data_IF_728962198525
#
_entry.id   IF_728962198525
#
_cell.length_a   1.000
_cell.length_b   1.000
_cell.length_c   1.000
_cell.angle_alpha   90.00
_cell.angle_beta   90.00
_cell.angle_gamma   90.00
#
_symmetry.space_group_name_H-M   'P 1'
#
loop_
_entity.id
_entity.type
_entity.pdbx_description
1 polymer ?
#
# COMPACT_ATOMS: atom_id res chain seq x y z
N UNK A 1 -0.20 -17.31 -24.58
CA UNK A 1 1.10 -16.40 -25.30
C UNK A 1 1.73 -15.42 -24.20
N UNK A 2 2.01 -15.97 -23.00
CA UNK A 2 1.71 -15.36 -21.54
C UNK A 2 3.23 -15.65 -20.67
N UNK A 3 3.80 -16.72 -21.04
CA UNK A 3 5.11 -17.81 -20.12
C UNK A 3 6.23 -17.19 -20.72
N UNK A 4 6.46 -16.82 -21.92
CA UNK A 4 7.40 -15.90 -22.31
C UNK A 4 7.66 -14.29 -22.11
N UNK A 5 7.19 -13.94 -21.54
CA UNK A 5 7.00 -12.36 -20.98
C UNK A 5 7.21 -12.14 -19.76
N UNK A 6 6.33 -13.36 -18.88
CA UNK A 6 6.97 -12.90 -17.20
C UNK A 6 8.21 -13.51 -16.70
N UNK A 7 8.90 -14.50 -17.62
CA UNK A 7 10.25 -15.07 -17.65
C UNK A 7 11.31 -14.04 -17.84
N UNK A 8 10.73 -13.21 -18.72
CA UNK A 8 12.28 -11.85 -19.10
C UNK A 8 11.81 -10.91 -18.00
N UNK A 9 10.57 -10.53 -16.92
CA UNK A 9 10.86 -9.38 -16.36
C UNK A 9 11.38 -10.09 -14.79
N UNK A 10 11.22 -11.13 -14.44
CA UNK A 10 12.36 -11.81 -13.69
C UNK A 10 13.41 -12.29 -13.89
N UNK A 11 14.09 -12.29 -14.96
CA UNK A 11 15.56 -12.38 -15.22
C UNK A 11 16.10 -10.74 -15.05
N UNK A 12 15.27 -10.01 -15.64
CA UNK A 12 15.48 -8.69 -15.55
C UNK A 12 15.47 -8.18 -13.94
N UNK A 13 14.45 -8.40 -12.92
CA UNK A 13 14.71 -8.39 -11.38
C UNK A 13 15.88 -8.68 -11.16
N UNK A 14 16.41 -10.24 -11.61
CA UNK A 14 17.48 -11.06 -10.83
C UNK A 14 18.33 -10.01 -11.23
N UNK A 15 18.43 -9.67 -12.50
CA UNK A 15 19.97 -8.84 -12.94
C UNK A 15 20.30 -7.54 -12.17
N UNK A 16 19.46 -7.23 -12.19
CA UNK A 16 19.11 -5.69 -11.49
C UNK A 16 19.52 -5.78 -9.63
N UNK A 17 19.23 -6.85 -9.18
CA UNK A 17 19.34 -7.20 -7.58
C UNK A 17 21.31 -7.81 -7.74
N UNK A 18 21.49 -8.09 -8.52
CA UNK A 18 23.03 -8.34 -8.94
C UNK A 18 23.99 -7.62 -9.10
N UNK A 19 23.53 -6.42 -9.76
CA UNK A 19 24.10 -5.17 -10.53
C UNK A 19 24.48 -4.74 -9.15
N UNK A 20 23.11 -4.24 -8.25
CA UNK A 20 23.47 -3.82 -6.98
C UNK A 20 24.34 -4.06 -5.46
N UNK A 21 24.56 -5.28 -6.17
CA UNK A 21 25.52 -6.45 -5.21
C UNK A 21 26.78 -5.55 -5.53
N UNK A 22 27.16 -4.59 -6.81
CA UNK A 22 28.57 -4.35 -7.74
C UNK A 22 28.81 -2.80 -7.34
N UNK A 23 27.48 -2.26 -7.36
CA UNK A 23 27.52 -0.36 -7.56
C UNK A 23 28.06 -0.07 -5.55
N UNK A 24 28.24 1.30 -5.72
CA UNK A 24 29.17 2.14 -4.49
C UNK A 24 27.94 2.54 -4.22
N UNK A 25 27.80 2.03 -3.05
CA UNK A 25 26.26 2.71 -2.09
C UNK A 25 26.70 3.97 -1.74
N UNK A 26 26.06 5.06 -2.29
CA UNK A 26 25.66 6.66 -2.34
C UNK A 26 25.04 6.40 -1.03
N UNK A 27 26.01 7.59 0.23
CA UNK A 27 25.04 7.87 1.54
C UNK A 27 24.21 8.37 1.46
N UNK A 28 22.79 7.67 1.76
CA UNK A 28 21.24 8.21 1.50
C UNK A 28 21.32 8.65 3.09
N UNK A 29 21.37 9.47 3.99
CA UNK A 29 20.77 9.98 5.11
C UNK A 29 19.81 8.78 5.26
N UNK A 30 20.47 7.76 6.36
CA UNK A 30 19.53 7.01 7.16
C UNK A 30 18.46 7.65 8.17
N UNK A 31 17.33 8.10 7.34
CA UNK A 31 15.76 8.15 7.85
C UNK A 31 15.45 6.81 8.50
N UNK A 32 15.62 6.53 9.78
CA UNK A 32 15.60 5.45 10.36
C UNK A 32 13.56 5.38 10.78
N UNK A 33 12.80 5.20 9.68
CA UNK A 33 11.49 4.68 9.99
C UNK A 33 11.10 4.00 10.71
N UNK A 34 10.18 3.36 11.46
CA UNK A 34 9.69 2.63 12.50
C UNK A 34 9.75 1.15 11.25
N UNK A 35 9.92 0.08 11.36
CA UNK A 35 10.45 -1.12 10.55
C UNK A 35 8.67 -0.93 10.66
N UNK A 36 8.19 -0.51 9.56
CA UNK A 36 6.80 -0.85 8.42
C UNK A 36 6.58 -2.10 7.95
N UNK A 37 6.31 -3.13 8.39
CA UNK A 37 6.55 -4.51 7.92
C UNK A 37 5.99 -4.36 6.09
N UNK A 38 6.57 -4.16 4.82
CA UNK A 38 6.17 -3.77 4.31
C UNK A 38 5.95 -4.97 3.59
N UNK A 39 4.33 -4.81 2.64
CA UNK A 39 3.74 -5.88 1.98
C UNK A 39 4.38 -6.65 0.87
N UNK A 40 5.65 -6.99 1.12
CA UNK A 40 5.69 -7.46 -0.03
C UNK A 40 5.56 -8.68 -1.28
N UNK A 41 4.69 -9.17 -0.29
CA UNK A 41 3.76 -9.97 -1.10
C UNK A 41 3.16 -9.31 -2.03
N UNK A 42 2.56 -8.20 -2.14
CA UNK A 42 1.53 -7.20 -2.42
C UNK A 42 2.18 -6.28 -4.04
N UNK A 43 3.53 -6.41 -3.05
CA UNK A 43 4.81 -5.31 -3.89
C UNK A 43 4.71 -6.40 -5.41
N UNK A 44 5.41 -7.40 -5.08
CA UNK A 44 5.29 -8.36 -6.06
C UNK A 44 4.25 -8.70 -6.56
N UNK A 45 3.15 -8.62 -6.25
CA UNK A 45 1.69 -9.11 -7.11
C UNK A 45 1.38 -8.03 -7.89
N UNK A 46 1.93 -6.71 -7.79
CA UNK A 46 1.60 -5.31 -8.55
C UNK A 46 2.42 -5.68 -9.66
N UNK A 47 4.07 -5.69 -9.58
CA UNK A 47 5.55 -5.97 -10.71
C UNK A 47 4.88 -7.89 -11.39
N UNK A 48 4.03 -8.46 -10.93
CA UNK A 48 3.82 -9.37 -11.47
C UNK A 48 2.93 -8.93 -12.72
N UNK A 49 1.75 -8.15 -12.34
CA UNK A 49 0.29 -7.62 -13.13
C UNK A 49 -0.10 -6.62 -13.85
N UNK A 50 0.85 -5.42 -13.41
CA UNK A 50 0.31 -4.27 -13.34
C UNK A 50 1.60 -3.39 -13.83
N UNK A 51 2.83 -3.50 -13.25
CA UNK A 51 3.86 -2.66 -13.67
C UNK A 51 5.02 -3.63 -13.40
N UNK A 52 5.01 -4.51 -14.78
CA UNK A 52 6.40 -5.10 -15.18
C UNK A 52 7.67 -4.26 -15.62
N UNK A 53 6.93 -2.85 -16.40
CA UNK A 53 8.46 -2.12 -17.36
C UNK A 53 9.00 -1.33 -16.03
N UNK A 54 8.28 -1.12 -14.87
CA UNK A 54 8.54 -0.49 -13.44
C UNK A 54 9.14 -1.26 -12.36
N UNK A 55 9.14 -3.01 -12.87
CA UNK A 55 9.57 -3.23 -11.93
C UNK A 55 11.25 -2.89 -11.18
N UNK A 56 11.97 -2.66 -11.80
CA UNK A 56 13.26 -2.00 -11.49
C UNK A 56 13.12 -1.00 -10.52
N UNK A 57 12.11 0.29 -10.78
CA UNK A 57 11.74 1.27 -9.83
C UNK A 57 11.59 0.52 -8.75
N UNK A 58 10.36 -0.31 -8.71
CA UNK A 58 9.48 -0.97 -7.35
C UNK A 58 10.19 -1.60 -6.70
N UNK A 59 11.24 -2.68 -7.13
CA UNK A 59 12.15 -3.23 -6.42
C UNK A 59 13.34 -2.63 -5.81
N UNK A 60 13.54 -1.64 -6.44
CA UNK A 60 15.62 -1.31 -6.28
C UNK A 60 15.03 -0.34 -5.19
N UNK A 61 13.20 0.27 -4.66
CA UNK A 61 13.39 1.13 -3.77
C UNK A 61 13.74 0.40 -2.41
N UNK A 62 13.50 -1.36 -2.06
CA UNK A 62 13.94 -2.59 -1.33
C UNK A 62 15.46 -2.47 -0.48
N UNK A 63 15.15 -2.77 0.74
CA UNK A 63 16.34 -3.60 1.10
C UNK A 63 17.12 -4.67 0.30
N UNK A 64 18.34 -5.42 0.48
CA UNK A 64 18.42 -6.39 -0.16
C UNK A 64 17.71 -7.66 0.20
N UNK A 65 17.93 -7.96 1.41
CA UNK A 65 16.76 -8.73 2.60
C UNK A 65 15.33 -9.39 1.85
N UNK A 66 14.63 -7.98 1.90
CA UNK A 66 13.22 -7.45 1.38
C UNK A 66 13.51 -7.95 0.16
N UNK A 67 13.87 -7.36 -0.95
CA UNK A 67 13.99 -7.46 -2.20
C UNK A 67 14.09 -9.23 -2.70
N UNK A 68 14.93 -9.96 -2.09
CA UNK A 68 15.54 -11.11 -1.83
C UNK A 68 13.54 -11.92 -1.93
N UNK A 69 13.09 -11.81 -0.39
CA UNK A 69 11.59 -12.03 -0.21
C UNK A 69 10.83 -12.01 -1.20
N UNK A 70 11.15 -10.19 -1.83
CA UNK A 70 9.71 -9.86 -3.09
C UNK A 70 9.87 -11.19 -3.89
N UNK A 71 11.40 -11.25 -4.66
CA UNK A 71 11.50 -11.89 -5.90
C UNK A 71 10.71 -13.39 -5.37
N UNK A 72 10.91 -13.67 -4.62
CA UNK A 72 9.76 -15.26 -4.24
C UNK A 72 9.07 -15.15 -4.16
N UNK A 73 8.33 -14.30 -4.04
CA UNK A 73 6.56 -14.06 -4.42
C UNK A 73 6.53 -13.71 -5.63
N UNK A 74 7.23 -13.37 -6.46
CA UNK A 74 6.84 -12.80 -8.26
C UNK A 74 7.61 -14.35 -8.19
N UNK A 75 8.58 -15.13 -8.25
CA UNK A 75 8.62 -16.49 -8.83
C UNK A 75 7.50 -17.07 -8.86
N UNK A 76 6.91 -17.45 -7.48
CA UNK A 76 5.66 -18.41 -7.10
C UNK A 76 4.25 -17.82 -7.89
N UNK A 77 3.90 -16.14 -8.23
CA UNK A 77 3.32 -15.74 -8.86
C UNK A 77 3.49 -16.37 -10.37
N UNK A 78 4.63 -15.94 -10.71
CA UNK A 78 4.82 -16.23 -12.20
C UNK A 78 4.05 -17.46 -12.53
N UNK A 79 5.15 -18.51 -11.45
CA UNK A 79 4.47 -19.88 -11.80
C UNK A 79 3.09 -20.01 -11.83
N UNK A 80 2.17 -19.63 -11.26
CA UNK A 80 0.16 -19.84 -11.14
C UNK A 80 -0.22 -19.42 -12.75
N UNK A 81 -1.53 -20.60 -13.12
CA UNK A 81 -1.78 -19.84 -13.80
C UNK A 81 -2.90 -18.71 -13.98
N UNK A 82 -2.89 -18.04 -15.11
CA UNK A 82 -3.84 -16.86 -15.27
C UNK A 82 -4.68 -16.34 -14.48
N UNK A 83 -5.42 -17.04 -14.43
CA UNK A 83 -7.32 -17.38 -13.78
C UNK A 83 -6.90 -17.13 -12.13
N UNK A 84 -6.00 -18.10 -11.59
CA UNK A 84 -5.33 -17.67 -9.93
C UNK A 84 -4.55 -16.30 -9.57
N UNK A 85 -3.96 -16.06 -10.85
CA UNK A 85 -3.10 -14.64 -10.30
C UNK A 85 -4.18 -13.70 -10.52
N UNK A 86 -5.28 -13.68 -11.34
CA UNK A 86 -6.45 -12.57 -11.43
C UNK A 86 -7.16 -12.57 -9.93
N UNK A 87 -7.84 -13.58 -9.73
CA UNK A 87 -8.57 -14.84 -8.29
C UNK A 87 -7.37 -13.75 -7.52
N UNK A 88 -5.82 -13.39 -7.17
CA UNK A 88 -5.68 -13.22 -6.24
C UNK A 88 -5.18 -11.99 -5.74
N UNK A 89 -5.01 -11.01 -7.10
CA UNK A 89 -5.53 -9.40 -7.69
C UNK A 89 -6.49 -8.99 -7.08
N UNK A 90 -7.62 -9.79 -7.58
CA UNK A 90 -9.18 -9.46 -6.62
C UNK A 90 -8.70 -9.59 -5.39
N UNK A 91 -8.57 -10.54 -4.84
CA UNK A 91 -8.45 -10.41 -3.44
C UNK A 91 -7.81 -9.25 -2.88
N UNK A 92 -6.29 -9.24 -3.04
CA UNK A 92 -5.64 -8.33 -2.08
C UNK A 92 -5.70 -6.40 -3.07
N UNK A 93 -6.41 -6.36 -3.98
CA UNK A 93 -6.63 -5.38 -4.11
C UNK A 93 -7.85 -4.93 -5.14
N UNK A 94 -9.08 -5.97 -5.37
CA UNK A 94 -9.72 -5.47 -5.84
C UNK A 94 -11.04 -4.49 -4.92
N UNK A 95 -12.00 -4.52 -5.49
CA UNK A 95 -12.67 -3.18 -4.42
C UNK A 95 -12.91 -3.56 -3.18
N UNK A 96 -12.82 -3.57 -2.28
CA UNK A 96 -13.01 -3.76 -0.53
C UNK A 96 -14.44 -3.18 -0.14
N UNK A 97 -15.43 -4.23 -0.09
CA UNK A 97 -16.70 -4.28 0.08
C UNK A 97 -17.00 -3.51 0.78
N UNK A 98 -16.47 -3.25 2.02
CA UNK A 98 -16.62 -2.43 3.26
C UNK A 98 -15.92 -1.15 3.32
N UNK A 99 -16.25 -0.26 2.43
CA UNK A 99 -15.91 1.36 2.86
C UNK A 99 -15.80 1.75 4.03
N UNK A 100 -17.39 1.12 4.91
CA UNK A 100 -17.89 1.22 5.79
C UNK A 100 -16.65 0.79 7.01
N UNK A 101 -16.67 -0.58 7.17
CA UNK A 101 -15.70 -1.15 7.83
C UNK A 101 -14.15 -0.64 8.12
N UNK A 102 -13.68 -0.28 7.11
CA UNK A 102 -12.71 0.80 6.93
C UNK A 102 -12.54 1.62 7.92
N UNK A 103 -13.39 2.36 7.46
CA UNK A 103 -13.77 4.01 7.84
C UNK A 103 -13.98 3.92 9.76
N UNK A 104 -15.05 3.09 9.86
CA UNK A 104 -14.95 2.29 11.27
C UNK A 104 -13.31 2.71 11.81
N UNK A 105 -13.07 0.81 11.62
CA UNK A 105 -11.27 0.49 11.96
C UNK A 105 -10.36 1.85 11.97
N UNK A 106 -10.11 3.01 11.20
CA UNK A 106 -10.10 4.08 11.17
C UNK A 106 -10.66 5.03 11.99
N UNK A 107 -11.69 5.52 12.34
CA UNK A 107 -11.68 5.91 13.37
C UNK A 107 -12.14 5.53 14.76
N UNK A 108 -11.55 4.10 14.93
CA UNK A 108 -11.23 3.83 16.16
C UNK A 108 -9.82 3.73 16.51
N UNK A 109 -8.88 3.54 15.40
CA UNK A 109 -7.63 3.52 15.80
C UNK A 109 -6.82 4.90 15.49
N UNK A 110 -6.99 5.83 14.84
CA UNK A 110 -6.50 7.01 14.69
C UNK A 110 -6.55 7.86 16.40
N UNK A 111 -5.32 8.47 16.03
CA UNK A 111 -5.10 9.86 16.98
C UNK A 111 -6.37 10.63 17.57
N UNK A 112 -6.89 11.02 18.60
CA UNK A 112 -8.28 11.56 18.72
C UNK A 112 -8.30 12.87 17.74
N UNK A 113 -6.91 13.88 17.78
CA UNK A 113 -7.00 15.05 17.04
C UNK A 113 -7.64 14.33 15.71
N UNK A 114 -6.89 13.55 15.06
CA UNK A 114 -7.11 13.36 13.90
C UNK A 114 -8.88 12.46 13.13
N UNK A 115 -8.69 11.57 14.21
CA UNK A 115 -10.23 11.52 14.09
C UNK A 115 -11.85 12.51 14.23
N UNK A 116 -11.01 13.08 15.43
CA UNK A 116 -12.56 14.68 15.36
C UNK A 116 -12.17 15.22 14.01
N UNK A 117 -11.11 15.33 13.71
CA UNK A 117 -11.17 16.29 12.09
C UNK A 117 -11.70 15.57 11.23
N UNK A 118 -11.44 13.79 11.21
CA UNK A 118 -11.82 13.39 10.20
C UNK A 118 -13.64 12.79 10.11
N UNK A 119 -14.06 13.18 11.68
CA UNK A 119 -15.62 13.01 12.09
C UNK A 119 -16.11 14.12 11.61
N UNK A 120 -15.67 15.18 11.37
CA UNK A 120 -16.08 16.76 10.95
C UNK A 120 -16.11 16.75 9.35
N UNK A 121 -14.99 15.99 8.97
CA UNK A 121 -15.48 16.02 7.36
C UNK A 121 -15.80 15.18 6.66
N UNK A 122 -16.79 14.22 7.14
CA UNK A 122 -17.48 13.17 6.92
C UNK A 122 -18.86 13.73 6.31
N UNK A 123 -19.20 13.22 5.75
CA UNK A 123 -20.92 13.59 4.98
C UNK A 123 -21.51 13.25 6.13
N UNK A 124 -22.80 14.10 6.06
CA UNK A 124 -23.90 13.74 6.95
C UNK A 124 -24.03 11.87 6.96
N UNK A 125 -24.64 11.63 6.31
CA UNK A 125 -24.81 10.22 6.13
C UNK A 125 -23.90 8.83 6.67
N UNK A 126 -23.00 9.87 6.50
CA UNK A 126 -21.43 8.81 6.93
C UNK A 126 -21.73 9.09 8.19
N UNK A 127 -21.83 9.74 8.80
CA UNK A 127 -22.12 10.70 10.24
C UNK A 127 -23.45 9.11 10.99
N UNK A 128 -24.29 9.24 10.67
CA UNK A 128 -25.66 8.95 11.11
C UNK A 128 -24.62 7.58 11.57
N UNK A 129 -23.80 6.72 11.40
CA UNK A 129 -23.66 5.35 10.95
C UNK A 129 -22.67 5.10 12.90
N UNK A 130 -22.19 6.07 12.89
CA UNK A 130 -20.91 6.38 14.19
C UNK A 130 -21.37 7.82 15.40
N UNK A 131 -22.72 6.91 15.82
CA UNK A 131 -23.29 7.84 17.12
C UNK A 131 -22.83 8.33 18.29
N UNK A 132 -21.81 6.98 17.94
CA UNK A 132 -20.79 7.09 20.30
C UNK A 132 -19.81 8.40 19.16
N UNK A 133 -19.33 9.08 18.55
CA UNK A 133 -18.39 10.28 18.53
C UNK A 133 -19.17 11.19 17.52
N UNK A 134 -20.64 11.59 18.06
CA UNK A 134 -21.68 12.65 17.68
C UNK A 134 -21.13 13.40 19.17
N UNK A 135 -21.56 14.89 18.69
CA UNK A 135 -21.07 15.48 20.12
C UNK A 135 -19.49 15.78 20.58
N UNK A 136 -18.80 15.59 19.61
CA UNK A 136 -17.41 15.67 19.96
C UNK A 136 -17.11 17.17 19.71
N UNK A 137 -16.25 17.79 20.36
CA UNK A 137 -16.16 19.42 20.25
C UNK A 137 -14.93 19.09 19.10
N UNK A 138 -14.97 19.80 18.12
CA UNK A 138 -13.64 20.00 17.02
C UNK A 138 -12.72 21.41 17.43
N UNK A 139 -11.81 21.24 17.95
CA UNK A 139 -10.75 22.14 18.24
C UNK A 139 -11.16 23.24 16.84
N UNK A 140 -11.20 24.30 17.44
CA UNK A 140 -11.79 25.47 16.18
C UNK A 140 -10.75 26.05 15.44
N UNK A 141 -9.30 25.15 16.01
CA UNK A 141 -8.67 25.91 14.92
C UNK A 141 -7.42 24.85 14.74
N UNK A 142 -8.04 23.78 13.81
CA UNK A 142 -7.35 22.21 13.22
C UNK A 142 -6.17 22.88 12.43
N UNK A 143 -5.02 22.67 12.26
CA UNK A 143 -3.98 22.50 11.67
C UNK A 143 -4.40 22.35 10.18
N UNK A 144 -3.79 22.84 9.06
CA UNK A 144 -4.26 22.62 8.07
C UNK A 144 -3.86 21.10 7.17
N UNK A 145 -2.99 20.79 7.42
CA UNK A 145 -2.11 19.52 7.66
C UNK A 145 -2.96 18.50 8.10
N UNK A 146 -3.24 18.61 9.47
CA UNK A 146 -4.28 17.31 9.35
C UNK A 146 -6.27 17.48 9.14
N UNK A 147 -6.21 18.86 8.70
CA UNK A 147 -7.44 18.35 7.58
C UNK A 147 -7.04 17.81 6.30
N UNK A 148 -6.09 18.06 5.81
CA UNK A 148 -5.48 17.35 4.17
C UNK A 148 -5.54 15.83 4.57
N UNK A 149 -4.91 15.83 5.51
CA UNK A 149 -4.64 14.07 6.36
C UNK A 149 -5.86 13.52 6.27
N UNK A 150 -6.71 14.12 7.24
CA UNK A 150 -8.14 13.21 7.42
C UNK A 150 -8.94 13.32 6.30
N UNK A 151 -9.02 14.38 5.19
CA UNK A 151 -9.67 13.78 4.33
C UNK A 151 -8.88 12.94 2.96
N UNK A 152 -7.80 12.54 3.16
CA UNK A 152 -7.51 11.75 1.89
C UNK A 152 -7.67 10.36 2.83
N UNK A 153 -7.92 10.23 3.91
CA UNK A 153 -7.79 9.36 5.01
C UNK A 153 -8.87 8.68 4.72
N UNK A 154 -10.25 9.57 4.90
CA UNK A 154 -12.25 9.11 3.83
C UNK A 154 -11.87 8.82 3.03
N UNK A 155 -11.27 9.82 2.21
CA UNK A 155 -11.13 9.05 0.89
C UNK A 155 -10.51 8.06 0.39
N UNK A 156 -9.39 7.58 1.03
CA UNK A 156 -9.42 6.05 1.11
C UNK A 156 -9.71 5.47 1.95
N UNK A 157 -10.58 5.35 2.82
CA UNK A 157 -11.47 4.26 3.43
C UNK A 157 -13.00 4.44 2.36
N UNK A 158 -13.36 4.97 1.46
CA UNK A 158 -14.52 5.22 1.21
C UNK A 158 -14.27 4.50 -0.59
N UNK A 159 -13.26 4.88 -0.99
CA UNK A 159 -12.88 4.05 -2.34
C UNK A 159 -12.50 2.42 -2.12
#
# INVERSE_FOLDING_TARGET
MDVTRVGRVLRKARKLLSARKEAPRVPVAEVTLPALSLPLERIALVVCVLARERAAELLGGLVDAEAGRALRHLERFAAMPSAQRQAKVAVEFGERADGSNRLALFLETAPEALRQEAFRGLPPYHRSRFPQWEGIESRADAAPALTALAERRIREALR
#
